data_IF_897798654431
#
_entry.id   IF_897798654431
#
_cell.length_a   1.000
_cell.length_b   1.000
_cell.length_c   1.000
_cell.angle_alpha   90.00
_cell.angle_beta   90.00
_cell.angle_gamma   90.00
#
_symmetry.space_group_name_H-M   'P 1'
#
loop_
_entity.id
_entity.type
_entity.pdbx_description
1 polymer ?
#
# COMPACT_ATOMS: atom_id res chain seq x y z
N UNK A 1 3.35 -2.85 32.09
CA UNK A 1 4.37 -1.62 32.58
C UNK A 1 5.28 -1.58 31.41
N UNK A 2 4.87 -0.43 30.48
CA UNK A 2 6.34 0.72 29.62
C UNK A 2 5.64 1.57 28.87
N UNK A 3 4.24 1.72 28.71
CA UNK A 3 3.41 2.75 27.70
C UNK A 3 4.10 4.21 28.12
N UNK A 4 5.14 4.41 29.74
CA UNK A 4 5.75 5.91 29.56
C UNK A 4 6.85 6.14 29.14
N UNK A 5 7.78 5.05 28.59
CA UNK A 5 8.71 5.12 28.17
C UNK A 5 9.18 5.73 27.16
N UNK A 6 8.39 5.57 26.24
CA UNK A 6 8.25 6.64 24.61
C UNK A 6 7.81 8.00 24.94
N UNK A 7 6.56 8.37 25.52
CA UNK A 7 5.97 9.72 25.93
C UNK A 7 7.10 10.48 26.82
N UNK A 8 7.81 9.86 27.47
CA UNK A 8 8.90 10.52 28.41
C UNK A 8 10.18 10.83 27.35
N UNK A 9 10.61 10.12 26.20
CA UNK A 9 11.46 10.56 25.41
C UNK A 9 11.07 11.65 24.57
N UNK A 10 10.14 11.93 24.42
CA UNK A 10 9.43 12.64 23.45
C UNK A 10 9.32 14.13 23.83
N UNK A 11 8.43 14.12 25.71
CA UNK A 11 9.00 15.30 26.20
C UNK A 11 9.84 16.02 26.81
N UNK A 12 10.75 15.03 27.41
CA UNK A 12 12.03 15.49 27.86
C UNK A 12 12.97 16.35 26.66
N UNK A 13 12.51 16.32 25.15
CA UNK A 13 13.21 17.03 24.24
C UNK A 13 12.56 18.76 24.30
N UNK A 14 11.29 19.06 24.43
CA UNK A 14 11.39 19.83 24.22
C UNK A 14 11.00 20.80 25.97
N UNK A 15 11.19 19.89 27.22
CA UNK A 15 10.88 20.90 28.73
C UNK A 15 12.27 20.75 29.10
N UNK A 16 13.54 20.85 28.43
CA UNK A 16 14.89 20.69 28.94
C UNK A 16 14.85 22.00 29.53
N UNK A 17 14.18 23.20 29.14
CA UNK A 17 14.49 24.98 29.42
C UNK A 17 14.27 25.16 30.88
N UNK A 18 13.49 24.34 31.82
CA UNK A 18 12.49 24.87 33.07
C UNK A 18 13.58 24.42 34.46
N UNK A 19 13.88 23.36 34.13
CA UNK A 19 14.34 22.46 35.62
C UNK A 19 15.91 22.42 36.19
N UNK A 20 16.42 23.71 36.04
CA UNK A 20 17.79 24.17 36.58
C UNK A 20 17.96 23.71 38.04
N UNK A 21 17.55 22.41 38.46
CA UNK A 21 18.35 22.21 40.11
C UNK A 21 19.89 21.92 40.16
N UNK A 22 20.71 23.18 41.22
CA UNK A 22 22.00 23.61 40.90
C UNK A 22 22.75 22.08 41.15
N UNK A 23 22.58 21.05 40.83
CA UNK A 23 23.27 19.54 40.91
C UNK A 23 23.80 19.58 39.11
N UNK A 24 25.19 20.18 39.29
CA UNK A 24 26.06 20.07 38.37
C UNK A 24 26.70 18.42 38.15
N UNK A 25 25.75 17.58 37.01
CA UNK A 25 26.30 16.71 36.26
C UNK A 25 27.24 16.56 34.94
N UNK A 26 28.15 16.81 35.41
CA UNK A 26 29.09 16.96 34.10
C UNK A 26 29.32 16.09 33.49
N UNK A 27 29.72 14.92 33.59
CA UNK A 27 29.85 13.91 32.60
C UNK A 27 28.71 13.55 31.74
N UNK A 28 26.99 14.24 32.43
CA UNK A 28 25.73 14.20 31.69
C UNK A 28 25.73 15.51 30.44
N UNK A 29 26.30 16.57 31.31
CA UNK A 29 26.18 17.58 30.30
C UNK A 29 27.15 17.53 29.30
N UNK A 30 28.55 16.94 29.42
CA UNK A 30 29.59 16.49 28.62
C UNK A 30 28.55 15.28 27.50
N UNK A 31 28.04 14.81 27.71
CA UNK A 31 27.48 13.96 27.26
C UNK A 31 26.50 14.44 26.00
N UNK A 32 25.94 15.32 26.93
CA UNK A 32 24.51 15.55 25.86
C UNK A 32 24.97 17.05 25.14
N UNK A 33 26.08 17.04 25.54
CA UNK A 33 26.62 18.41 24.60
C UNK A 33 27.60 17.49 23.73
N UNK A 34 28.28 16.53 23.71
CA UNK A 34 28.12 16.14 22.78
C UNK A 34 27.64 15.04 21.77
N UNK A 35 26.14 14.75 22.08
CA UNK A 35 24.92 14.27 21.44
C UNK A 35 24.58 16.10 20.64
N UNK A 36 24.77 17.06 21.04
CA UNK A 36 23.91 17.92 20.44
C UNK A 36 24.92 18.73 19.63
N UNK A 37 26.62 18.36 19.77
CA UNK A 37 27.67 19.09 19.06
C UNK A 37 28.26 17.74 18.06
N UNK A 38 27.41 16.26 18.22
CA UNK A 38 27.35 15.33 16.90
C UNK A 38 27.17 16.06 16.20
N UNK A 39 28.12 16.11 14.78
CA UNK A 39 27.55 16.61 13.51
C UNK A 39 26.50 15.51 13.50
N UNK A 40 25.47 15.92 13.39
CA UNK A 40 24.22 15.17 12.33
C UNK A 40 24.59 14.91 10.60
N UNK A 41 25.89 14.35 10.44
CA UNK A 41 26.10 14.37 9.43
C UNK A 41 25.51 12.91 9.25
N UNK A 42 24.45 13.45 9.38
CA UNK A 42 23.34 12.15 7.96
C UNK A 42 23.93 12.12 7.02
N UNK A 43 25.29 11.21 7.59
CA UNK A 43 26.38 10.41 5.99
C UNK A 43 24.68 10.19 5.14
N UNK A 44 24.47 10.40 3.43
CA UNK A 44 23.38 10.40 2.67
C UNK A 44 23.20 8.82 2.46
N UNK A 45 23.75 8.12 3.58
CA UNK A 45 23.83 6.59 3.42
C UNK A 45 22.99 5.75 4.61
N UNK A 46 22.68 6.68 5.67
CA UNK A 46 21.73 6.11 7.05
C UNK A 46 20.51 5.60 6.38
N UNK A 47 19.86 4.56 7.31
CA UNK A 47 18.12 4.64 6.66
C UNK A 47 17.31 5.73 6.38
N UNK A 48 16.31 5.54 5.53
CA UNK A 48 15.38 6.39 5.02
C UNK A 48 14.51 5.89 6.28
N UNK A 49 13.51 6.48 7.00
CA UNK A 49 12.48 6.47 7.58
C UNK A 49 11.01 7.23 6.68
N UNK A 50 9.90 6.02 6.22
CA UNK A 50 8.83 6.63 5.86
C UNK A 50 7.84 5.74 6.30
N UNK A 51 6.56 6.26 6.36
CA UNK A 51 5.55 5.28 6.45
C UNK A 51 4.36 6.27 6.24
N UNK A 52 2.96 5.56 6.78
CA UNK A 52 1.62 6.04 6.67
C UNK A 52 0.57 5.64 7.81
N UNK A 53 -0.22 6.35 8.02
CA UNK A 53 -1.25 6.45 8.77
C UNK A 53 -2.55 6.39 8.46
N UNK A 54 -3.39 5.36 8.40
CA UNK A 54 -4.75 5.26 7.83
C UNK A 54 -5.68 4.75 9.16
N UNK A 55 -6.49 6.45 9.95
CA UNK A 55 -7.52 6.06 10.60
C UNK A 55 -9.07 6.41 10.11
N UNK A 56 -9.94 5.42 10.74
CA UNK A 56 -11.03 5.31 10.20
C UNK A 56 -12.46 5.21 11.16
N UNK A 57 -13.42 5.86 10.79
CA UNK A 57 -14.87 5.79 11.60
C UNK A 57 -15.90 4.98 10.70
N UNK A 58 -16.03 4.20 10.66
CA UNK A 58 -16.82 3.19 9.99
C UNK A 58 -18.00 2.83 10.43
N UNK A 59 -19.60 2.88 9.79
CA UNK A 59 -20.58 2.56 10.22
C UNK A 59 -20.81 1.68 9.16
N UNK A 60 -21.69 0.54 9.37
CA UNK A 60 -22.10 -0.60 8.90
C UNK A 60 -23.58 -0.98 9.37
N UNK A 61 -23.76 -1.18 7.95
CA UNK A 61 -25.48 -1.78 8.37
C UNK A 61 -25.90 -2.95 8.40
N UNK A 62 -24.98 -3.49 7.96
CA UNK A 62 -25.89 -5.14 8.59
C UNK A 62 -25.19 -5.77 10.13
N UNK A 63 -23.93 -5.12 10.76
CA UNK A 63 -23.85 -5.18 12.10
C UNK A 63 -24.36 -3.76 12.95
N UNK A 64 -25.23 -3.48 12.69
CA UNK A 64 -25.85 -2.05 13.05
C UNK A 64 -24.48 -1.29 14.19
N UNK A 65 -23.21 -1.41 13.81
CA UNK A 65 -22.05 -0.95 14.26
C UNK A 65 -21.50 0.93 13.89
N UNK A 66 -21.00 1.40 14.14
CA UNK A 66 -20.34 2.19 14.36
C UNK A 66 -19.06 2.47 15.19
N UNK A 67 -18.06 2.54 14.34
CA UNK A 67 -16.56 2.29 15.47
C UNK A 67 -15.33 3.11 14.67
N UNK A 68 -14.51 3.08 15.58
CA UNK A 68 -13.43 3.84 15.29
C UNK A 68 -12.37 2.55 14.75
N UNK A 69 -11.29 2.79 13.80
CA UNK A 69 -10.25 2.29 13.26
C UNK A 69 -9.33 2.05 12.76
N UNK A 70 -7.88 1.28 12.67
CA UNK A 70 -6.89 1.63 11.80
C UNK A 70 -6.89 1.04 10.33
N UNK A 71 -6.90 1.45 9.76
CA UNK A 71 -6.87 0.42 8.20
C UNK A 71 -5.05 0.44 7.99
N UNK A 72 -4.49 0.85 8.41
CA UNK A 72 -3.01 0.90 8.27
C UNK A 72 -2.09 1.80 9.37
N UNK A 73 -1.25 0.87 9.72
CA UNK A 73 -0.20 1.98 10.69
C UNK A 73 1.29 1.81 10.21
N UNK A 74 1.85 1.77 9.01
CA UNK A 74 2.76 1.31 8.31
C UNK A 74 4.20 2.36 8.45
N UNK A 75 5.13 1.34 8.86
CA UNK A 75 6.36 2.09 8.93
C UNK A 75 7.44 1.08 7.73
N UNK A 76 8.33 2.48 6.89
CA UNK A 76 9.20 1.40 6.04
C UNK A 76 10.41 2.16 6.23
N UNK A 77 11.15 1.28 6.70
CA UNK A 77 12.86 1.45 6.56
C UNK A 77 13.66 0.91 5.04
N UNK A 78 14.67 2.11 4.31
CA UNK A 78 14.64 1.74 3.39
C UNK A 78 16.55 2.20 3.67
N UNK A 79 17.30 2.01 2.73
CA UNK A 79 18.64 2.25 2.56
C UNK A 79 19.31 1.61 1.27
N UNK A 80 20.93 2.05 1.03
CA UNK A 80 21.71 1.61 0.28
C UNK A 80 22.77 0.87 1.07
N UNK A 81 23.62 -0.12 0.45
CA UNK A 81 24.86 -0.51 1.56
C UNK A 81 25.88 -1.27 -0.04
N UNK A 82 26.71 -0.07 0.12
CA UNK A 82 27.82 0.17 -1.03
C UNK A 82 27.08 0.34 -2.44
N UNK A 83 27.99 0.17 -3.44
CA UNK A 83 27.15 0.29 -4.64
C UNK A 83 26.66 -0.66 -5.21
N UNK A 84 25.60 -0.69 -5.56
CA UNK A 84 24.30 -1.30 -6.09
C UNK A 84 23.48 -2.54 -5.54
N UNK A 85 23.73 -1.92 -4.26
CA UNK A 85 22.87 -2.46 -3.00
C UNK A 85 21.81 -1.90 -2.04
N UNK A 86 20.78 -1.88 -2.52
CA UNK A 86 19.94 -1.45 -1.57
C UNK A 86 18.64 -2.56 -0.64
N UNK A 87 18.20 -2.08 0.52
CA UNK A 87 17.34 -2.66 1.24
C UNK A 87 15.62 -1.98 1.63
N UNK A 88 14.68 -2.86 1.84
CA UNK A 88 13.59 -2.16 2.50
C UNK A 88 13.34 -3.09 3.44
N UNK A 89 12.60 -2.73 4.74
CA UNK A 89 12.21 -3.46 5.39
C UNK A 89 10.78 -2.01 5.84
N UNK A 90 9.55 -3.02 5.61
CA UNK A 90 8.34 -2.48 6.90
C UNK A 90 7.58 -3.49 7.52
N UNK A 91 6.78 -2.65 8.48
CA UNK A 91 6.06 -3.18 9.28
C UNK A 91 4.53 -2.46 8.86
N UNK A 92 3.32 -3.30 9.26
CA UNK A 92 2.13 -2.90 9.81
C UNK A 92 2.09 -3.07 10.91
N UNK A 93 1.59 -2.65 11.60
CA UNK A 93 1.09 -2.54 13.06
C UNK A 93 -0.73 -2.41 13.07
N UNK A 94 -1.28 -2.00 12.03
CA UNK A 94 -2.78 -2.53 12.11
C UNK A 94 -3.41 -3.51 11.90
N UNK A 95 -3.02 -4.57 11.55
CA UNK A 95 -3.15 -6.28 12.16
C UNK A 95 -3.15 -6.61 13.33
N UNK A 96 -2.09 -5.51 14.19
CA UNK A 96 -2.02 -5.98 15.28
C UNK A 96 -3.80 -5.13 15.56
N UNK A 97 -4.83 -5.25 15.34
CA UNK A 97 -5.99 -4.72 15.79
C UNK A 97 -6.69 -5.35 16.92
N UNK A 98 -5.92 -6.22 17.21
CA UNK A 98 -6.49 -6.93 18.88
C UNK A 98 -5.48 -5.78 20.15
N UNK A 99 -4.99 -5.10 19.88
CA UNK A 99 -4.47 -3.75 20.53
C UNK A 99 -5.01 -2.50 21.42
N UNK A 100 -5.89 -2.40 20.04
CA UNK A 100 -6.87 -1.19 20.82
C UNK A 100 -8.29 -1.80 20.82
N UNK A 101 -8.80 -3.03 21.02
CA UNK A 101 -10.00 -3.74 21.66
C UNK A 101 -9.95 -3.90 23.15
N UNK A 102 -8.48 -4.16 23.75
CA UNK A 102 -8.15 -4.91 24.37
C UNK A 102 -8.06 -6.31 25.29
N UNK A 103 -8.35 -7.29 23.92
CA UNK A 103 -7.92 -8.84 23.36
C UNK A 103 -6.36 -8.75 23.37
N UNK A 104 -5.34 -9.77 23.37
CA UNK A 104 -4.27 -10.29 23.37
C UNK A 104 -3.42 -9.67 21.91
N UNK A 105 -2.58 -9.15 22.47
CA UNK A 105 -1.68 -8.57 21.68
C UNK A 105 -1.26 -9.04 20.08
N UNK A 106 -1.65 -8.65 19.05
CA UNK A 106 -1.68 -8.62 17.66
C UNK A 106 0.20 -8.29 17.96
N UNK A 107 0.59 -8.74 16.48
CA UNK A 107 1.94 -9.01 16.42
C UNK A 107 2.09 -7.66 15.45
N UNK A 108 2.77 -6.82 14.99
CA UNK A 108 3.08 -6.04 13.90
C UNK A 108 3.73 -7.37 13.15
N UNK A 109 3.15 -7.10 11.52
CA UNK A 109 3.35 -8.02 10.89
C UNK A 109 4.67 -7.10 9.77
N UNK A 110 5.50 -7.85 9.55
CA UNK A 110 6.65 -7.56 8.27
C UNK A 110 5.99 -7.64 6.83
N UNK A 111 5.67 -6.76 6.45
CA UNK A 111 4.65 -6.26 5.07
C UNK A 111 5.89 -6.54 4.22
N UNK A 112 6.84 -6.30 3.65
CA UNK A 112 8.19 -5.61 3.04
C UNK A 112 9.65 -6.00 3.80
N UNK A 113 9.92 -7.36 3.08
CA UNK A 113 11.99 -7.24 3.62
C UNK A 113 12.84 -7.60 2.65
N UNK A 114 13.05 -7.23 1.58
CA UNK A 114 14.02 -7.44 1.00
C UNK A 114 15.13 -6.73 0.65
N UNK A 115 16.29 -7.25 -0.03
CA UNK A 115 17.35 -6.85 -0.53
C UNK A 115 17.32 -6.38 -2.57
N UNK A 116 17.95 -5.63 -2.22
CA UNK A 116 18.04 -5.25 -4.20
C UNK A 116 19.15 -4.66 -4.43
N UNK A 117 19.54 -5.24 -5.81
CA UNK A 117 20.81 -5.59 -6.56
C UNK A 117 20.79 -5.27 -8.00
N UNK A 118 21.83 -4.07 -8.47
CA UNK A 118 21.78 -4.44 -9.96
C UNK A 118 22.89 -5.59 -10.21
N UNK A 119 21.72 -6.48 -11.25
CA UNK A 119 22.72 -7.13 -11.90
C UNK A 119 23.24 -6.81 -13.79
N UNK A 120 23.06 -5.40 -13.95
CA UNK A 120 23.47 -4.94 -15.59
C UNK A 120 22.81 -3.68 -15.26
N UNK A 121 23.42 -3.14 -16.74
CA UNK A 121 22.82 -1.72 -16.87
C UNK A 121 21.38 -1.69 -17.21
N UNK A 122 20.61 -0.95 -16.84
CA UNK A 122 19.02 -1.01 -16.31
C UNK A 122 18.11 -2.45 -16.17
N UNK A 123 18.95 -2.99 -15.72
CA UNK A 123 18.37 -4.70 -14.71
C UNK A 123 18.84 -4.52 -13.25
N UNK A 124 17.42 -4.93 -12.36
CA UNK A 124 17.78 -4.99 -11.05
C UNK A 124 17.30 -6.31 -11.04
N UNK A 125 17.83 -6.63 -9.76
CA UNK A 125 17.05 -7.63 -8.97
C UNK A 125 16.73 -7.52 -7.57
N UNK A 126 16.23 -8.34 -6.99
CA UNK A 126 15.10 -8.08 -5.55
C UNK A 126 15.02 -9.57 -5.13
N UNK A 127 15.28 -9.69 -3.88
CA UNK A 127 15.50 -10.96 -2.71
C UNK A 127 15.04 -10.76 -1.77
N UNK A 128 13.59 -11.51 -1.70
CA UNK A 128 13.24 -11.62 0.05
C UNK A 128 11.62 -11.50 -0.08
N UNK A 129 11.04 -10.86 1.08
CA UNK A 129 9.57 -10.52 0.94
C UNK A 129 8.94 -9.59 0.28
N UNK A 130 8.32 -9.53 -0.66
CA UNK A 130 7.30 -8.59 -1.64
C UNK A 130 6.58 -8.75 -2.62
N UNK A 131 5.56 -7.75 -2.82
CA UNK A 131 4.35 -8.33 -3.40
C UNK A 131 4.89 -8.98 -4.96
N UNK A 132 3.70 -9.84 -5.00
CA UNK A 132 4.28 -11.04 -6.10
C UNK A 132 3.77 -9.18 -7.67
N UNK A 133 4.65 -9.24 -8.95
CA UNK A 133 3.65 -8.43 -9.79
C UNK A 133 2.67 -8.88 -10.96
N UNK A 134 1.54 -8.29 -10.74
CA UNK A 134 0.44 -9.20 -11.45
C UNK A 134 -0.37 -7.71 -11.65
N UNK A 135 -1.26 -7.15 -10.53
CA UNK A 135 -2.35 -6.79 -11.33
C UNK A 135 -1.23 -4.73 -10.79
N UNK A 136 -1.41 -3.49 -11.54
CA UNK A 136 -1.29 -2.37 -11.03
C UNK A 136 -2.00 -2.02 -9.68
N UNK A 137 -3.47 -2.16 -9.28
CA UNK A 137 -3.80 -1.83 -8.01
C UNK A 137 -3.17 -2.55 -6.82
N UNK A 138 -3.24 -3.89 -6.62
CA UNK A 138 -2.17 -4.72 -6.05
C UNK A 138 -0.59 -4.07 -5.40
N UNK A 139 0.16 -3.35 -6.48
CA UNK A 139 0.84 -2.86 -6.28
C UNK A 139 0.83 -1.23 -5.38
N UNK A 140 0.20 -0.66 -5.73
CA UNK A 140 -0.14 0.77 -5.15
C UNK A 140 0.16 0.37 -3.50
N UNK A 141 0.59 2.07 -2.99
CA UNK A 141 0.43 1.67 -1.18
C UNK A 141 -1.16 2.74 -1.09
N UNK A 142 -1.30 1.76 0.14
CA UNK A 142 -2.76 2.26 0.57
C UNK A 142 -2.81 4.07 0.75
N UNK A 143 -1.47 4.31 1.22
CA UNK A 143 -1.70 5.53 1.18
C UNK A 143 -1.83 6.79 -0.04
N UNK A 144 -1.59 6.01 -1.17
CA UNK A 144 -1.93 6.46 -2.34
C UNK A 144 -2.89 6.16 -3.26
N UNK A 145 -3.51 4.98 -2.71
CA UNK A 145 -5.25 4.84 -3.43
C UNK A 145 -5.87 6.27 -3.54
N UNK A 146 -6.59 6.01 -4.29
CA UNK A 146 -8.03 6.94 -4.77
C UNK A 146 -8.99 7.10 -3.70
N UNK A 147 -9.77 5.55 -3.22
CA UNK A 147 -10.38 5.40 -2.25
C UNK A 147 -9.74 4.48 -0.93
N UNK A 148 -10.72 4.52 0.16
CA UNK A 148 -10.07 4.29 1.70
C UNK A 148 -9.12 2.84 1.62
N UNK A 149 -10.31 2.08 0.48
CA UNK A 149 -10.16 0.40 0.36
C UNK A 149 -9.71 0.30 -1.04
N UNK A 150 -8.69 -0.80 -1.52
CA UNK A 150 -8.44 -0.78 -2.45
C UNK A 150 -9.60 -1.46 -3.49
N UNK A 151 -9.79 -1.79 -5.08
CA UNK A 151 -10.38 -2.82 -5.54
C UNK A 151 -10.59 -3.80 -4.52
N UNK A 152 -11.41 -4.78 -5.48
CA UNK A 152 -11.83 -6.45 -4.74
C UNK A 152 -10.54 -6.89 -5.21
N UNK A 153 -9.89 -6.60 -7.03
CA UNK A 153 -9.35 -7.20 -7.24
C UNK A 153 -7.52 -7.05 -6.69
N UNK A 154 -7.05 -5.57 -6.81
CA UNK A 154 -6.09 -5.22 -5.81
C UNK A 154 -6.20 -5.31 -4.51
N UNK A 155 -7.04 -6.06 -3.38
CA UNK A 155 -7.13 -6.58 -2.27
C UNK A 155 -6.63 -7.84 -2.09
N UNK A 156 -6.85 -8.51 -3.01
CA UNK A 156 -7.17 -9.98 -3.49
C UNK A 156 -5.24 -10.51 -3.64
N UNK A 157 -4.83 -9.50 -4.78
CA UNK A 157 -3.63 -9.12 -5.07
C UNK A 157 -2.42 -8.66 -4.21
N UNK A 158 -2.52 -8.09 -3.38
CA UNK A 158 -2.06 -7.58 -2.76
C UNK A 158 -0.84 -8.27 -1.74
N UNK A 159 -1.10 -9.70 -1.56
CA UNK A 159 -0.77 -10.70 -0.40
C UNK A 159 1.28 -10.18 -0.87
N UNK A 160 2.19 -11.02 -0.04
CA UNK A 160 3.29 -10.95 -0.33
C UNK A 160 4.26 -12.09 -0.08
N UNK A 161 5.36 -12.53 -0.44
CA UNK A 161 5.66 -13.98 -0.29
C UNK A 161 6.84 -13.91 -0.66
N UNK A 162 8.14 -14.32 0.08
CA UNK A 162 9.47 -14.54 -0.31
C UNK A 162 9.66 -15.37 -1.33
N UNK A 163 10.48 -14.61 -2.54
CA UNK A 163 10.99 -14.94 -3.75
C UNK A 163 12.19 -14.22 -4.24
N UNK A 164 12.63 -13.84 -5.67
CA UNK A 164 13.52 -13.75 -6.28
C UNK A 164 12.75 -12.75 -7.47
N UNK A 165 13.19 -11.68 -7.62
CA UNK A 165 12.26 -10.85 -8.97
C UNK A 165 13.40 -9.87 -9.74
N UNK A 166 13.29 -10.04 -10.97
CA UNK A 166 14.23 -9.52 -12.05
C UNK A 166 13.33 -8.43 -12.66
N UNK A 167 13.49 -7.07 -12.57
CA UNK A 167 12.71 -6.17 -13.11
C UNK A 167 13.63 -5.03 -14.16
N UNK A 168 13.21 -4.24 -15.09
CA UNK A 168 13.89 -3.35 -16.20
C UNK A 168 12.77 -2.69 -16.57
N UNK A 169 13.73 -1.47 -17.39
CA UNK A 169 12.73 -0.15 -18.08
C UNK A 169 13.27 -0.57 -19.42
N UNK A 170 12.84 -0.53 -20.25
CA UNK A 170 13.06 -0.53 -21.89
C UNK A 170 12.11 0.46 -22.52
N UNK A 171 13.25 2.20 -22.57
CA UNK A 171 12.20 2.99 -23.53
C UNK A 171 10.78 3.79 -22.55
N UNK A 172 9.61 3.03 -22.96
CA UNK A 172 8.30 3.24 -22.82
C UNK A 172 7.67 1.79 -21.46
N UNK A 173 8.25 1.17 -22.04
CA UNK A 173 8.02 -0.39 -21.57
C UNK A 173 8.98 -0.59 -20.10
N UNK A 174 8.30 -0.75 -18.51
CA UNK A 174 8.58 -1.37 -17.40
C UNK A 174 8.12 -3.20 -17.69
N UNK A 175 9.04 -3.70 -17.07
CA UNK A 175 9.32 -5.07 -16.86
C UNK A 175 9.32 -5.48 -15.19
N UNK A 176 8.89 -6.78 -14.95
CA UNK A 176 9.10 -7.46 -13.62
C UNK A 176 8.49 -9.33 -13.85
N UNK A 177 9.45 -9.59 -13.65
CA UNK A 177 9.83 -10.95 -13.29
C UNK A 177 10.02 -11.71 -11.81
N UNK A 178 9.42 -12.36 -11.41
CA UNK A 178 8.93 -13.25 -9.77
C UNK A 178 9.04 -14.57 -10.08
N UNK A 179 10.00 -15.23 -8.45
CA UNK A 179 9.66 -16.33 -8.77
C UNK A 179 9.59 -16.37 -6.81
N UNK A 180 8.32 -16.97 -6.20
CA UNK A 180 8.42 -16.81 -4.98
C UNK A 180 7.69 -18.13 -4.72
N UNK A 181 7.79 -18.47 -3.02
CA UNK A 181 7.56 -19.95 -2.23
C UNK A 181 6.10 -20.54 -2.79
N UNK A 182 5.35 -19.17 -3.27
CA UNK A 182 3.84 -19.93 -3.36
C UNK A 182 3.17 -19.59 -1.98
N UNK A 183 1.35 -19.56 -2.29
CA UNK A 183 0.86 -19.30 -0.64
C UNK A 183 -0.08 -20.24 -0.09
N UNK A 184 0.77 -21.83 -0.50
CA UNK A 184 0.52 -23.24 0.78
C UNK A 184 1.09 -23.38 1.39
N UNK A 185 2.62 -22.58 1.63
CA UNK A 185 3.58 -22.52 2.29
C UNK A 185 4.17 -23.49 2.46
N UNK A 186 4.66 -24.76 1.07
CA UNK A 186 5.51 -25.55 0.52
C UNK A 186 6.54 -25.27 0.19
N UNK A 187 7.77 -25.27 0.42
CA UNK A 187 8.75 -24.29 -0.18
C UNK A 187 9.31 -25.32 -1.48
N UNK A 188 9.07 -26.70 -2.10
CA UNK A 188 8.76 -27.15 -3.29
C UNK A 188 7.70 -26.80 -4.60
N UNK A 189 6.72 -26.11 -4.29
CA UNK A 189 5.63 -25.48 -5.02
C UNK A 189 5.69 -24.12 -4.96
N UNK A 190 6.45 -23.57 -6.29
CA UNK A 190 6.52 -22.42 -6.79
C UNK A 190 5.85 -21.38 -7.72
N UNK A 191 5.72 -20.40 -7.07
CA UNK A 191 4.56 -19.26 -7.93
C UNK A 191 5.58 -18.47 -8.83
N UNK A 192 4.67 -18.40 -10.03
CA UNK A 192 5.48 -17.59 -10.78
C UNK A 192 4.48 -15.81 -11.33
N UNK A 193 5.60 -15.39 -11.51
CA UNK A 193 4.67 -14.07 -11.72
C UNK A 193 5.85 -13.07 -12.88
N UNK A 194 5.08 -12.12 -13.68
CA UNK A 194 5.34 -11.57 -14.59
C UNK A 194 4.06 -10.18 -14.24
N UNK A 195 5.04 -9.09 -15.05
CA UNK A 195 4.27 -8.14 -15.36
C UNK A 195 4.50 -7.60 -16.56
N UNK A 196 4.09 -6.55 -17.17
CA UNK A 196 5.13 -5.45 -18.22
C UNK A 196 3.76 -4.55 -18.29
N UNK A 197 4.37 -3.05 -17.82
CA UNK A 197 3.72 -1.89 -17.52
C UNK A 197 3.84 -1.37 -19.20
N UNK A 198 3.26 -0.23 -20.18
CA UNK A 198 3.42 0.43 -21.01
C UNK A 198 2.71 1.98 -20.84
N UNK A 199 3.46 2.54 -20.90
CA UNK A 199 3.01 3.91 -21.36
C UNK A 199 2.83 4.14 -22.15
N UNK A 200 1.83 3.82 -22.98
CA UNK A 200 1.21 4.54 -24.50
C UNK A 200 1.12 5.87 -24.53
N UNK A 201 0.78 6.88 -23.24
CA UNK A 201 1.16 7.91 -23.28
C UNK A 201 1.61 9.02 -22.39
N UNK A 202 2.33 9.83 -21.91
CA UNK A 202 2.76 10.52 -21.04
C UNK A 202 3.76 9.53 -20.20
N UNK A 203 3.72 9.62 -18.72
CA UNK A 203 4.43 8.67 -17.49
C UNK A 203 3.09 7.75 -16.66
N UNK A 204 2.97 7.00 -16.47
CA UNK A 204 2.44 6.45 -15.02
C UNK A 204 2.75 7.04 -14.01
N UNK A 205 1.98 6.86 -12.49
CA UNK A 205 2.44 7.81 -11.86
C UNK A 205 1.94 6.25 -10.49
N UNK A 206 2.94 6.71 -9.65
CA UNK A 206 2.50 5.18 -8.86
C UNK A 206 1.36 5.66 -7.37
N UNK A 207 0.29 6.89 -7.95
CA UNK A 207 -0.88 7.20 -7.29
C UNK A 207 -2.04 6.67 -8.12
N UNK A 208 -3.28 6.69 -7.35
CA UNK A 208 -4.56 6.76 -8.02
C UNK A 208 -5.32 8.64 -8.43
N UNK A 209 -5.77 8.09 -9.25
CA UNK A 209 -6.49 9.54 -9.36
C UNK A 209 -6.20 10.66 -10.24
N UNK A 210 -6.72 11.76 -10.19
CA UNK A 210 -5.84 12.67 -10.57
C UNK A 210 -5.34 13.88 -10.41
N UNK A 211 -5.10 13.76 -8.45
CA UNK A 211 -4.87 14.46 -7.92
C UNK A 211 -2.98 14.16 -7.84
N UNK A 212 -2.70 15.22 -8.65
CA UNK A 212 -0.87 14.77 -8.02
C UNK A 212 -0.45 14.15 -8.94
N UNK A 213 -1.21 13.54 -10.31
CA UNK A 213 -1.38 13.06 -11.05
C UNK A 213 0.17 13.64 -12.66
N UNK A 214 0.47 12.99 -12.94
CA UNK A 214 1.61 13.04 -14.35
C UNK A 214 1.19 14.62 -14.93
N UNK A 215 1.66 15.57 -15.10
CA UNK A 215 0.89 16.88 -15.98
C UNK A 215 0.50 16.01 -17.24
N UNK A 216 -0.56 16.94 -17.92
CA UNK A 216 -0.70 16.22 -19.19
C UNK A 216 -1.98 15.03 -19.48
N UNK A 217 -1.61 14.49 -20.40
CA UNK A 217 -2.72 13.24 -20.52
C UNK A 217 -1.73 12.26 -20.44
N UNK A 218 -1.93 11.18 -19.47
CA UNK A 218 -1.13 9.83 -19.15
C UNK A 218 -2.26 8.58 -19.60
N UNK A 219 -1.58 7.42 -20.04
CA UNK A 219 -2.03 6.28 -20.33
C UNK A 219 -1.01 5.20 -20.46
N UNK A 220 -1.85 4.03 -18.97
CA UNK A 220 -0.54 2.94 -19.28
C UNK A 220 -1.37 1.86 -19.30
N UNK A 221 -0.90 0.95 -19.67
CA UNK A 221 -1.64 -0.31 -19.55
C UNK A 221 -0.89 -1.42 -19.15
N UNK A 222 -1.25 -2.29 -18.06
CA UNK A 222 -0.53 -3.40 -17.61
C UNK A 222 -0.93 -4.59 -18.21
N UNK A 223 -0.27 -5.61 -18.64
CA UNK A 223 0.02 -6.74 -18.58
C UNK A 223 0.42 -7.99 -17.35
N UNK A 224 -0.30 -8.70 -17.14
CA UNK A 224 0.13 -9.81 -15.81
C UNK A 224 -0.12 -11.03 -16.51
N UNK A 225 0.58 -11.81 -15.34
CA UNK A 225 0.33 -13.42 -15.67
C UNK A 225 0.95 -13.88 -14.20
N UNK A 226 0.33 -14.91 -13.35
CA UNK A 226 0.68 -15.23 -12.10
C UNK A 226 -0.29 -17.02 -12.07
N UNK A 227 0.91 -17.65 -11.82
CA UNK A 227 0.67 -19.04 -11.36
C UNK A 227 1.34 -19.01 -10.06
N UNK A 228 0.28 -19.22 -8.92
CA UNK A 228 0.68 -20.00 -8.06
C UNK A 228 0.44 -21.12 -7.29
N UNK A 229 1.32 -22.04 -8.54
CA UNK A 229 1.30 -23.79 -7.79
C UNK A 229 0.41 -24.52 -7.25
N UNK A 230 -0.44 -23.99 -5.93
CA UNK A 230 -0.66 -24.53 -4.82
C UNK A 230 -1.89 -24.44 -5.05
N UNK A 231 -2.30 -22.97 -5.33
CA UNK A 231 -4.11 -22.42 -5.25
C UNK A 231 -5.09 -23.06 -6.35
N UNK A 232 -4.38 -22.53 -7.71
CA UNK A 232 -5.61 -22.83 -8.56
C UNK A 232 -4.14 -24.01 -9.85
N UNK A 233 -5.38 -24.75 -10.48
CA UNK A 233 -4.51 -25.59 -11.60
C UNK A 233 -4.06 -24.58 -12.77
N UNK A 234 -3.92 -23.42 -12.80
CA UNK A 234 -4.04 -23.07 -13.68
C UNK A 234 -3.14 -21.43 -13.63
N UNK A 235 -2.48 -20.67 -14.86
CA UNK A 235 -2.21 -19.63 -14.99
C UNK A 235 -2.95 -18.73 -15.27
N UNK A 236 -3.52 -17.57 -14.10
CA UNK A 236 -4.15 -16.56 -14.02
C UNK A 236 -3.55 -15.38 -14.76
N UNK A 237 -4.06 -14.55 -15.48
CA UNK A 237 -4.26 -13.61 -16.52
C UNK A 237 -4.49 -12.45 -16.26
N UNK A 238 -3.94 -11.27 -15.91
CA UNK A 238 -4.67 -9.71 -15.59
C UNK A 238 -3.89 -8.55 -16.59
N UNK A 239 -5.27 -7.90 -16.98
CA UNK A 239 -5.03 -6.99 -17.84
C UNK A 239 -5.62 -5.78 -16.81
N UNK A 240 -4.59 -4.55 -17.00
CA UNK A 240 -5.39 -3.35 -16.38
C UNK A 240 -4.87 -1.77 -17.09
N UNK A 241 -5.38 -0.83 -17.16
CA UNK A 241 -5.76 0.30 -17.95
C UNK A 241 -5.53 1.55 -16.65
N UNK A 242 -4.72 2.61 -16.86
CA UNK A 242 -5.00 4.23 -16.16
C UNK A 242 -5.21 5.21 -17.25
N UNK A 243 -6.20 5.67 -17.26
CA UNK A 243 -6.03 7.47 -18.14
C UNK A 243 -6.09 8.25 -16.97
N UNK A 244 -5.33 9.28 -16.85
CA UNK A 244 -5.34 10.77 -16.36
C UNK A 244 -5.57 11.62 -17.61
N UNK A 245 -6.38 13.05 -17.56
CA UNK A 245 -7.27 13.80 -18.45
C UNK A 245 -7.60 14.89 -17.54
N UNK A 246 -6.52 15.99 -17.72
CA UNK A 246 -7.79 17.13 -17.02
C UNK A 246 -8.32 17.06 -15.91
N UNK A 247 -7.58 16.41 -15.01
CA UNK A 247 -8.15 16.18 -13.64
C UNK A 247 -9.58 14.91 -13.78
N UNK A 248 -9.52 13.99 -14.86
CA UNK A 248 -10.57 12.87 -14.73
C UNK A 248 -9.45 11.74 -14.75
N UNK A 249 -9.79 10.74 -13.93
CA UNK A 249 -9.07 9.54 -13.97
C UNK A 249 -10.13 8.62 -14.28
N UNK A 250 -9.10 8.02 -15.23
CA UNK A 250 -9.86 6.77 -15.16
C UNK A 250 -9.21 4.94 -15.03
N UNK A 251 -9.78 3.98 -14.14
CA UNK A 251 -8.94 2.98 -14.51
C UNK A 251 -9.64 1.71 -14.38
N UNK A 252 -9.50 0.54 -15.19
CA UNK A 252 -10.34 -0.49 -15.35
C UNK A 252 -9.11 -1.45 -14.95
N UNK A 253 -9.23 -2.45 -14.56
CA UNK A 253 -8.48 -3.72 -13.92
C UNK A 253 -9.52 -5.19 -14.41
N UNK A 254 -9.26 -6.25 -14.39
CA UNK A 254 -9.40 -7.27 -15.11
C UNK A 254 -8.93 -8.89 -14.79
N UNK A 255 -9.33 -9.72 -13.99
CA UNK A 255 -8.08 -10.99 -13.99
C UNK A 255 -9.19 -12.11 -14.55
N UNK A 256 -8.70 -12.96 -15.44
CA UNK A 256 -8.86 -14.39 -15.49
C UNK A 256 -8.82 -15.32 -14.79
N UNK A 257 -9.30 -16.26 -14.40
CA UNK A 257 -8.77 -17.11 -13.34
C UNK A 257 -9.41 -18.73 -13.52
N UNK A 258 -8.56 -19.22 -13.86
CA UNK A 258 -8.47 -20.70 -13.86
C UNK A 258 -8.71 -21.39 -12.73
N UNK A 259 -9.53 -21.52 -12.22
CA UNK A 259 -10.10 -21.70 -10.41
C UNK A 259 -10.35 -23.07 -10.14
N UNK A 260 -9.83 -23.98 -9.48
CA UNK A 260 -10.69 -25.50 -9.16
C UNK A 260 -11.72 -25.44 -8.93
N UNK A 261 -12.78 -24.79 -9.09
CA UNK A 261 -14.26 -24.65 -8.54
C UNK A 261 -14.86 -23.70 -10.16
N UNK A 262 -14.50 -23.34 -10.96
CA UNK A 262 -14.89 -23.03 -12.29
C UNK A 262 -14.27 -21.96 -12.86
N UNK A 263 -14.09 -21.30 -13.98
CA UNK A 263 -13.53 -20.60 -14.53
C UNK A 263 -14.37 -19.15 -13.76
N UNK A 264 -13.51 -17.79 -13.44
CA UNK A 264 -13.68 -16.59 -13.09
C UNK A 264 -13.61 -15.48 -13.86
N UNK A 265 -13.80 -14.33 -13.86
CA UNK A 265 -13.29 -13.25 -14.67
C UNK A 265 -13.47 -11.73 -14.06
N UNK A 266 -12.86 -11.72 -13.02
CA UNK A 266 -13.62 -10.93 -12.02
C UNK A 266 -12.87 -9.26 -12.79
N UNK A 267 -13.38 -7.94 -12.47
CA UNK A 267 -13.23 -6.89 -12.95
C UNK A 267 -13.28 -5.61 -11.89
N UNK A 268 -12.98 -4.26 -12.23
CA UNK A 268 -12.98 -3.29 -11.70
C UNK A 268 -12.80 -2.07 -12.53
N UNK A 269 -13.77 -1.18 -12.63
CA UNK A 269 -13.94 0.02 -13.15
C UNK A 269 -14.19 1.08 -12.58
N UNK A 270 -12.78 2.31 -12.07
CA UNK A 270 -13.13 3.37 -11.63
C UNK A 270 -13.19 4.47 -12.26
N UNK A 271 -13.53 5.70 -11.78
CA UNK A 271 -13.90 6.90 -12.31
C UNK A 271 -14.35 7.93 -11.51
N UNK A 272 -12.79 8.79 -11.45
CA UNK A 272 -12.70 10.22 -10.74
C UNK A 272 -12.88 11.03 -11.11
N UNK A 273 -13.03 12.16 -10.43
CA UNK A 273 -12.56 13.65 -11.66
C UNK A 273 -12.50 14.92 -10.05
N UNK A 274 -11.36 15.16 -10.66
CA UNK A 274 -10.54 16.42 -9.72
C UNK A 274 -11.02 17.95 -9.77
N UNK A 275 -12.23 17.59 -8.76
CA UNK A 275 -12.78 19.43 -8.78
C UNK A 275 -12.10 20.59 -7.85
N UNK A 276 -12.31 21.72 -7.93
CA UNK A 276 -11.66 22.65 -7.51
C UNK A 276 -10.37 22.51 -7.22
N UNK A 277 -9.09 22.77 -6.07
CA UNK A 277 -7.63 22.57 -6.23
C UNK A 277 -7.44 21.21 -5.42
N UNK A 278 -8.12 20.73 -4.47
CA UNK A 278 -7.55 19.86 -3.53
C UNK A 278 -9.10 19.09 -3.66
N UNK A 279 -10.01 18.62 -4.11
CA UNK A 279 -11.10 17.80 -3.96
C UNK A 279 -10.96 17.07 -5.26
N UNK A 280 -11.55 15.39 -4.90
CA UNK A 280 -11.69 14.29 -5.75
C UNK A 280 -12.95 13.77 -5.58
N UNK A 281 -13.90 13.67 -6.66
CA UNK A 281 -15.16 12.46 -6.11
C UNK A 281 -14.61 11.49 -7.46
N UNK A 282 -15.02 10.19 -7.18
CA UNK A 282 -14.87 8.92 -7.71
C UNK A 282 -15.95 7.80 -7.39
N UNK A 283 -16.20 7.08 -8.45
CA UNK A 283 -17.04 5.97 -8.10
C UNK A 283 -16.33 4.56 -8.66
N UNK A 284 -16.68 3.47 -7.90
CA UNK A 284 -15.68 2.30 -8.27
C UNK A 284 -17.11 1.02 -8.63
N UNK A 285 -17.23 0.80 -9.52
CA UNK A 285 -17.98 -0.54 -9.53
C UNK A 285 -17.09 -1.80 -9.55
N UNK A 286 -16.77 -2.72 -8.70
CA UNK A 286 -15.98 -4.59 -8.37
C UNK A 286 -17.46 -5.19 -9.08
N UNK A 287 -17.20 -6.02 -9.72
CA UNK A 287 -17.55 -7.52 -10.20
C UNK A 287 -16.77 -8.62 -9.72
N UNK A 288 -16.74 -9.32 -8.70
CA UNK A 288 -16.32 -10.75 -8.42
C UNK A 288 -16.62 -11.56 -9.07
N UNK A 289 -17.40 -11.88 -10.00
CA UNK A 289 -17.76 -13.02 -10.92
C UNK A 289 -17.70 -14.08 -9.97
N UNK A 290 -19.16 -13.75 -8.92
CA UNK A 290 -18.93 -15.24 -7.93
C UNK A 290 -20.43 -15.65 -8.15
N UNK A 291 -20.22 -16.91 -7.87
CA UNK A 291 -21.36 -17.74 -7.84
C UNK A 291 -22.88 -17.54 -7.85
N UNK A 292 -22.76 -16.17 -6.52
CA UNK A 292 -23.85 -15.32 -6.04
C UNK A 292 -23.90 -14.01 -6.64
N UNK A 293 -23.31 -13.70 -8.01
CA UNK A 293 -22.85 -12.46 -8.81
C UNK A 293 -22.92 -11.17 -7.83
N UNK A 294 -21.97 -11.36 -6.95
CA UNK A 294 -21.65 -10.40 -6.09
C UNK A 294 -21.03 -9.12 -6.48
N UNK A 295 -21.42 -7.94 -6.43
CA UNK A 295 -20.72 -6.65 -6.77
C UNK A 295 -20.65 -5.64 -5.88
N UNK A 296 -19.38 -4.78 -6.00
CA UNK A 296 -19.41 -3.92 -5.12
C UNK A 296 -19.18 -2.25 -5.46
N UNK A 297 -19.77 -1.50 -5.69
CA UNK A 297 -20.47 -0.44 -5.73
C UNK A 297 -19.69 1.11 -4.40
N UNK A 298 -18.62 1.17 -4.81
CA UNK A 298 -17.92 2.55 -4.10
C UNK A 298 -17.92 3.95 -4.59
N UNK A 299 -18.26 4.34 -3.43
CA UNK A 299 -18.25 6.34 -4.24
C UNK A 299 -17.45 6.76 -2.57
N UNK A 300 -16.64 7.92 -3.14
CA UNK A 300 -15.55 8.93 -2.63
C UNK A 300 -15.48 10.10 -2.68
N UNK A 301 -15.28 10.84 -1.59
CA UNK A 301 -15.31 12.36 -1.86
C UNK A 301 -13.61 12.37 -0.93
N UNK A 302 -12.33 12.78 -1.50
CA UNK A 302 -11.60 13.16 -1.00
C UNK A 302 -11.74 14.30 -0.93
N UNK A 303 -10.77 15.58 0.02
CA UNK A 303 -10.48 16.34 0.21
C UNK A 303 -8.35 16.09 0.63
N UNK A 304 -7.85 16.60 -0.48
CA UNK A 304 -6.45 16.88 -0.06
C UNK A 304 -6.21 18.04 0.68
N UNK A 305 -4.67 17.68 1.22
CA UNK A 305 -4.31 19.21 2.64
C UNK A 305 -3.03 18.84 1.49
N UNK A 306 -2.36 17.94 1.37
CA UNK A 306 -0.82 17.88 1.06
C UNK A 306 -1.00 16.13 0.12
N UNK A 307 -1.16 16.45 -0.71
CA UNK A 307 -1.44 15.31 -1.89
C UNK A 307 -1.92 14.02 -1.12
N UNK A 308 -1.55 13.04 -1.30
CA UNK A 308 -1.71 11.75 -0.83
C UNK A 308 -1.14 11.46 0.65
N UNK A 309 -0.15 12.39 0.72
CA UNK A 309 0.77 12.18 1.94
C UNK A 309 -0.48 12.51 3.09
N UNK A 310 -1.86 13.24 2.91
CA UNK A 310 -2.55 14.20 3.91
C UNK A 310 -3.72 14.40 3.79
N UNK A 311 -4.65 13.52 3.25
CA UNK A 311 -5.83 13.28 2.87
C UNK A 311 -7.00 13.02 3.82
N UNK A 312 -8.39 13.80 3.79
CA UNK A 312 -9.52 13.19 4.23
C UNK A 312 -10.08 12.39 3.44
N UNK A 313 -10.83 11.62 3.81
CA UNK A 313 -12.02 10.66 2.56
C UNK A 313 -13.22 10.38 3.25
N UNK A 314 -13.91 10.47 2.60
CA UNK A 314 -15.55 10.43 3.20
C UNK A 314 -16.08 9.32 1.73
N UNK A 315 -16.23 7.82 1.95
CA UNK A 315 -16.57 6.62 1.41
C UNK A 315 -18.00 5.81 1.31
N UNK A 316 -18.11 5.72 0.81
CA UNK A 316 -19.84 4.99 0.55
C UNK A 316 -19.50 3.95 0.47
N UNK A 317 -19.91 2.60 0.57
CA UNK A 317 -19.53 1.33 -0.48
C UNK A 317 -20.86 0.61 -0.18
N UNK A 318 -21.52 0.10 -1.02
CA UNK A 318 -22.50 -0.91 -0.80
C UNK A 318 -22.11 -2.41 -2.02
N UNK A 319 -22.09 -3.87 -0.48
CA UNK A 319 -21.94 -4.68 -1.41
C UNK A 319 -23.50 -5.05 -2.07
N UNK A 320 -23.86 -5.90 -2.97
CA UNK A 320 -24.93 -6.69 -3.59
C UNK A 320 -25.06 -8.11 -4.26
N UNK A 321 -25.25 -8.88 -3.60
CA UNK A 321 -25.28 -10.24 -3.84
C UNK A 321 -26.73 -11.17 -4.02
N UNK A 322 -26.85 -12.30 -5.28
CA UNK A 322 -28.05 -12.71 -5.44
C UNK A 322 -28.84 -13.67 -3.99
N UNK A 323 -27.59 -14.06 -2.93
CA UNK A 323 -27.57 -14.65 -1.92
C UNK A 323 -28.26 -13.55 -0.98
N UNK A 324 -28.89 -13.05 -0.36
CA UNK A 324 -29.37 -11.94 0.42
C UNK A 324 -28.55 -12.13 1.81
N UNK A 325 -27.33 -12.39 1.98
CA UNK A 325 -26.79 -13.13 2.92
C UNK A 325 -25.49 -11.69 3.32
N UNK A 326 -25.40 -11.30 2.56
CA UNK A 326 -23.84 -10.65 2.24
C UNK A 326 -24.62 -9.24 1.77
N UNK A 327 -25.69 -8.59 1.67
CA UNK A 327 -25.82 -6.84 0.81
C UNK A 327 -25.18 -6.53 2.92
N UNK A 328 -24.55 -5.17 2.74
CA UNK A 328 -23.49 -4.76 3.44
C UNK A 328 -23.83 -3.24 3.09
N UNK A 329 -24.19 -2.30 3.43
CA UNK A 329 -23.93 -0.43 3.39
C UNK A 329 -22.50 -0.16 4.30
N UNK A 330 -21.57 0.26 3.84
CA UNK A 330 -20.93 1.43 4.82
C UNK A 330 -20.70 2.82 4.16
N UNK A 331 -20.43 3.13 5.49
CA UNK A 331 -19.88 4.33 5.22
C UNK A 331 -18.80 4.72 5.77
N UNK A 332 -17.63 5.19 5.70
CA UNK A 332 -16.04 5.33 5.91
C UNK A 332 -15.74 6.67 5.82
N UNK A 333 -15.18 7.53 7.33
CA UNK A 333 -14.66 8.14 7.22
C UNK A 333 -13.27 7.90 7.35
N UNK A 334 -12.20 8.32 7.03
CA UNK A 334 -10.90 8.31 6.77
C UNK A 334 -9.72 9.37 6.92
N UNK A 335 -8.99 9.43 7.64
CA UNK A 335 -7.85 10.21 7.50
C UNK A 335 -6.80 9.27 7.17
N UNK A 336 -5.78 9.84 5.86
CA UNK A 336 -4.27 9.24 5.62
C UNK A 336 -3.49 10.05 5.74
N UNK A 337 -2.41 10.02 6.85
CA UNK A 337 -1.48 10.52 6.64
C UNK A 337 -0.42 9.93 6.47
N UNK A 338 0.73 10.26 5.32
CA UNK A 338 2.08 10.11 4.83
C UNK A 338 3.24 10.87 5.48
N UNK A 339 4.32 10.12 6.06
CA UNK A 339 5.79 11.18 6.29
C UNK A 339 6.91 10.27 5.84
#
# INVERSE_FOLDING_TARGET
>A
MNKFVFSALATTLVGASSFASDTEWPELDSELAALNNAPLTQDASGPAMGGWLIGTLTSNSDTDTLGFGIAAARVNLSGSVGSGYGYMIGFDFADAGELWTGGGGGVAGITDAYGTFAIGEGVNGKMGVFRMPFLRSSGIDRNNTLFVDRSSLGGQYSGRDAGLSLSGEMSRINWELAVMNGSDGTMDEWAYGARIDMDVMGTSSNVEGGYNGAEGTNLNIGLGVNDDGALADGMQMGIDATLTMGGISLSAEMADRDATVGDDSPFSIGLGYLFGANYEAAVRFDDLDTADDTTVITAVVNRYINGHDAKWQLQYSTISSDTAVTETDTITLGLSLGF
#
